data_IF_242659993528
#
_entry.id   IF_242659993528
#
_cell.length_a   1.000
_cell.length_b   1.000
_cell.length_c   1.000
_cell.angle_alpha   90.00
_cell.angle_beta   90.00
_cell.angle_gamma   90.00
#
_symmetry.space_group_name_H-M   'P 1'
#
loop_
_entity.id
_entity.type
_entity.pdbx_description
1 polymer ?
#
# COMPACT_ATOMS: atom_id res chain seq x y z
N UNK A 1 3.59 0.36 19.82
CA UNK A 1 3.47 1.78 18.83
C UNK A 1 2.97 1.54 17.48
N UNK A 2 1.95 2.08 16.91
CA UNK A 2 1.64 1.78 15.54
C UNK A 2 1.93 2.71 14.96
N UNK A 3 2.81 2.47 13.43
CA UNK A 3 2.91 3.67 12.55
C UNK A 3 1.94 2.82 11.11
N UNK A 4 2.00 3.88 10.08
CA UNK A 4 1.41 3.53 9.26
C UNK A 4 2.44 4.67 8.22
N UNK A 5 3.13 4.03 6.51
CA UNK A 5 3.58 4.93 5.59
C UNK A 5 2.74 4.59 4.65
N UNK A 6 2.56 5.51 3.53
CA UNK A 6 1.98 5.66 2.39
C UNK A 6 3.44 5.96 1.39
N UNK A 7 4.15 5.07 0.52
CA UNK A 7 4.96 5.22 0.02
C UNK A 7 4.79 5.37 -1.43
N UNK A 8 5.02 6.79 -2.21
CA UNK A 8 5.15 6.27 -3.84
C UNK A 8 6.71 6.05 -4.58
N UNK A 9 6.71 5.18 -4.87
CA UNK A 9 8.19 5.25 -5.90
C UNK A 9 7.86 5.70 -7.09
N UNK A 10 8.43 6.50 -7.51
CA UNK A 10 8.32 6.97 -9.13
C UNK A 10 9.62 6.43 -10.18
N UNK A 11 9.51 6.00 -11.13
CA UNK A 11 10.20 5.58 -12.17
C UNK A 11 10.18 6.77 -14.17
N UNK A 12 10.73 7.33 -14.02
CA UNK A 12 10.98 7.73 -15.72
C UNK A 12 10.00 8.82 -14.92
N UNK A 13 9.57 9.91 -14.00
CA UNK A 13 8.61 10.46 -13.76
C UNK A 13 7.69 9.99 -13.65
N UNK A 14 6.22 10.25 -14.22
CA UNK A 14 4.98 9.21 -13.81
C UNK A 14 4.51 8.00 -14.73
N UNK A 15 5.75 7.52 -15.85
CA UNK A 15 6.11 6.69 -16.42
C UNK A 15 5.09 4.97 -15.78
N UNK A 16 5.64 4.97 -15.08
CA UNK A 16 5.82 3.89 -13.95
C UNK A 16 5.85 4.26 -12.29
N UNK A 17 4.66 4.02 -11.78
CA UNK A 17 4.68 4.29 -10.26
C UNK A 17 4.27 3.31 -9.69
N UNK A 18 4.85 3.07 -8.10
CA UNK A 18 4.22 1.86 -7.72
C UNK A 18 3.74 3.20 -6.26
N UNK A 19 2.80 2.29 -5.36
CA UNK A 19 2.02 2.46 -4.50
C UNK A 19 2.39 1.45 -3.70
N UNK A 20 2.95 2.06 -2.04
CA UNK A 20 3.02 1.24 -0.60
C UNK A 20 2.32 1.62 0.00
N UNK A 21 1.64 1.11 0.86
CA UNK A 21 0.84 1.23 2.20
C UNK A 21 1.77 0.10 3.37
N UNK A 22 2.45 0.51 4.05
CA UNK A 22 3.47 -0.20 5.01
C UNK A 22 2.70 -0.32 6.67
N UNK A 23 2.32 -1.01 7.06
CA UNK A 23 1.72 -1.21 8.60
C UNK A 23 3.07 -1.54 9.56
N UNK A 24 3.32 -1.09 10.92
CA UNK A 24 4.52 -0.94 11.44
C UNK A 24 3.77 -1.48 12.55
N UNK A 25 4.25 -2.69 13.42
CA UNK A 25 4.35 -2.40 15.30
C UNK A 25 4.85 -2.57 15.84
N UNK A 26 5.55 -1.91 17.03
CA UNK A 26 6.87 -1.71 17.73
C UNK A 26 7.80 -1.49 16.30
N UNK A 27 7.89 -1.01 15.46
CA UNK A 27 9.09 -0.64 14.55
C UNK A 27 9.03 -2.00 13.50
N UNK A 28 8.53 -3.07 13.70
CA UNK A 28 8.24 -4.22 12.62
C UNK A 28 7.30 -3.83 11.66
N UNK A 29 7.59 -4.21 10.80
CA UNK A 29 6.29 -4.41 9.37
C UNK A 29 5.99 -4.80 9.48
N UNK A 30 4.83 -5.33 9.89
CA UNK A 30 3.99 -6.83 9.84
C UNK A 30 2.73 -7.02 8.38
N UNK A 31 2.64 -6.23 7.98
CA UNK A 31 1.59 -5.84 6.77
C UNK A 31 2.41 -4.76 5.88
N UNK A 32 1.68 -5.15 4.52
CA UNK A 32 1.91 -4.00 3.14
C UNK A 32 1.21 -3.91 2.25
N UNK A 33 0.48 -3.08 1.39
CA UNK A 33 -0.14 -3.72 0.86
C UNK A 33 0.88 -3.14 -0.70
N UNK A 34 0.73 -3.75 -1.66
CA UNK A 34 1.50 -3.15 -2.66
C UNK A 34 1.20 -3.25 -4.01
N UNK A 35 0.95 -2.25 -4.88
CA UNK A 35 0.25 -2.07 -5.58
C UNK A 35 0.81 -2.55 -7.21
N UNK A 36 1.79 -2.96 -7.36
CA UNK A 36 1.95 -3.99 -8.13
C UNK A 36 1.48 -5.84 -8.21
N UNK A 37 1.50 -5.54 -6.91
CA UNK A 37 0.82 -7.24 -6.59
C UNK A 37 -1.09 -7.00 -6.69
N UNK A 38 -1.20 -5.87 -5.92
CA UNK A 38 -2.85 -5.28 -6.25
C UNK A 38 -3.71 -5.63 -4.75
N UNK A 39 -2.63 -6.43 -3.68
CA UNK A 39 -3.34 -6.76 -2.34
C UNK A 39 -2.31 -6.56 -1.39
N UNK A 40 -3.04 -6.93 -0.10
CA UNK A 40 -1.79 -6.93 1.42
C UNK A 40 -1.23 -8.14 1.31
N UNK A 41 -0.05 -8.00 1.45
CA UNK A 41 0.71 -9.13 2.13
C UNK A 41 1.51 -8.91 3.48
N UNK A 42 1.09 -10.11 4.19
CA UNK A 42 1.38 -10.11 5.45
C UNK A 42 2.99 -10.42 5.49
N UNK A 43 3.95 -9.70 6.18
CA UNK A 43 5.41 -9.90 6.40
C UNK A 43 5.66 -10.26 7.83
N UNK A 44 4.81 -10.77 8.63
CA UNK A 44 4.88 -11.37 9.73
C UNK A 44 3.73 -12.49 9.85
N UNK A 45 3.73 -13.40 10.66
CA UNK A 45 2.49 -14.41 10.65
C UNK A 45 1.39 -13.21 11.92
N UNK A 46 1.78 -12.71 12.55
CA UNK A 46 1.03 -11.19 12.48
C UNK A 46 -0.08 -11.02 11.88
N UNK A 47 0.76 -10.42 10.51
CA UNK A 47 -0.27 -9.54 9.89
C UNK A 47 -1.18 -10.71 8.83
N UNK A 48 -0.97 -11.93 8.85
CA UNK A 48 -1.51 -12.85 8.03
C UNK A 48 -3.21 -13.08 8.16
N UNK A 49 -3.52 -12.97 9.53
CA UNK A 49 -5.13 -12.98 9.88
C UNK A 49 -5.81 -11.31 9.11
N UNK A 50 -4.57 -10.61 8.70
CA UNK A 50 -5.12 -9.13 8.85
C UNK A 50 -5.12 -8.83 7.30
N UNK A 51 -4.14 -9.69 6.35
CA UNK A 51 -3.94 -9.32 5.20
C UNK A 51 -5.44 -10.79 4.56
N UNK A 52 -5.65 -11.44 5.06
CA UNK A 52 -6.56 -12.54 4.71
C UNK A 52 -8.21 -11.35 4.69
N UNK A 53 -8.27 -10.66 5.63
CA UNK A 53 -9.51 -9.94 6.21
C UNK A 53 -9.76 -8.82 5.00
N UNK A 54 -8.56 -8.14 4.88
CA UNK A 54 -7.95 -7.29 4.34
C UNK A 54 -8.37 -7.16 2.65
N UNK A 55 -7.68 -8.25 2.22
CA UNK A 55 -7.66 -9.13 0.96
C UNK A 55 -9.39 -9.89 0.26
N UNK A 56 -10.25 -9.74 1.69
CA UNK A 56 -11.52 -10.40 1.39
C UNK A 56 -12.81 -9.19 0.48
N UNK A 57 -11.85 -7.93 1.29
CA UNK A 57 -12.77 -6.69 1.17
C UNK A 57 -12.70 -5.87 -0.17
N UNK A 58 -13.33 -6.18 -0.86
CA UNK A 58 -13.22 -6.18 -2.64
C UNK A 58 -13.07 -4.37 -2.97
N UNK A 59 -14.08 -3.69 -2.32
CA UNK A 59 -14.01 -2.30 -2.26
C UNK A 59 -13.08 -1.61 -1.78
N UNK A 60 -12.27 -1.80 -0.87
CA UNK A 60 -10.79 -2.07 0.12
C UNK A 60 -10.06 -1.70 -1.23
N UNK A 61 -9.89 -3.22 -1.47
CA UNK A 61 -8.91 -3.40 -2.51
C UNK A 61 -8.79 -2.64 -3.60
N UNK A 62 -9.79 -2.22 -4.07
CA UNK A 62 -10.37 -1.38 -5.63
C UNK A 62 -9.92 0.30 -4.97
N UNK A 63 -9.87 0.48 -4.15
CA UNK A 63 -9.68 1.69 -3.68
C UNK A 63 -7.86 1.98 -3.78
N UNK A 64 -7.66 0.82 -2.99
CA UNK A 64 -6.23 0.58 -2.76
C UNK A 64 -5.22 0.97 -3.91
N UNK A 65 -5.91 -0.01 -5.12
CA UNK A 65 -5.54 -0.28 -6.71
C UNK A 65 -5.57 1.48 -6.77
N UNK A 66 -6.55 2.17 -6.98
CA UNK A 66 -6.75 3.32 -7.43
C UNK A 66 -5.79 4.36 -6.98
N UNK A 67 -4.93 4.13 -5.36
CA UNK A 67 -4.16 5.35 -5.11
C UNK A 67 -2.61 5.30 -5.68
N UNK A 68 -2.69 4.69 -6.48
CA UNK A 68 -1.44 4.97 -7.68
C UNK A 68 -1.61 6.27 -8.25
N UNK A 69 -3.23 6.49 -8.79
CA UNK A 69 -3.80 7.44 -9.39
C UNK A 69 -4.06 8.55 -8.56
N UNK A 70 -5.15 8.26 -8.03
CA UNK A 70 -5.61 9.24 -6.74
C UNK A 70 -4.69 9.99 -6.28
N UNK A 71 -4.08 9.51 -5.19
CA UNK A 71 -2.78 9.62 -4.27
C UNK A 71 -1.47 10.13 -5.42
N UNK A 72 -0.73 9.22 -5.95
CA UNK A 72 0.61 9.28 -6.08
C UNK A 72 0.82 10.14 -7.68
N UNK A 73 -0.32 9.76 -8.27
CA UNK A 73 0.48 11.06 -9.70
C UNK A 73 -0.40 12.06 -9.16
N UNK A 74 -1.58 11.94 -8.84
CA UNK A 74 -1.89 13.54 -8.21
C UNK A 74 -1.13 14.08 -7.53
N UNK A 75 -0.54 13.48 -6.34
CA UNK A 75 0.27 14.64 -5.67
C UNK A 75 1.71 15.16 -6.54
N UNK A 76 2.29 13.93 -7.22
CA UNK A 76 3.58 14.35 -7.95
C UNK A 76 3.15 15.46 -8.67
N UNK A 77 1.91 15.63 -9.64
CA UNK A 77 1.79 16.90 -10.39
C UNK A 77 1.51 18.12 -9.70
N UNK A 78 0.95 18.09 -8.63
CA UNK A 78 0.55 19.56 -7.28
C UNK A 78 1.92 20.43 -6.75
N UNK A 79 2.91 19.25 -6.58
CA UNK A 79 4.03 19.48 -6.32
C UNK A 79 4.96 19.87 -7.42
#
# INVERSE_FOLDING_TARGET
LEQVKHECRFFNGTERVRYLERLFYNQEEFLHFDSDLGEFQAVTELGRPVAENLNSRKDLLEQKRAEVDTFCRHNYRVV
#
